data_IF_717690241767
#
_entry.id   IF_717690241767
#
_cell.length_a   1.000
_cell.length_b   1.000
_cell.length_c   1.000
_cell.angle_alpha   90.00
_cell.angle_beta   90.00
_cell.angle_gamma   90.00
#
_symmetry.space_group_name_H-M   'P 1'
#
loop_
_entity.id
_entity.type
_entity.pdbx_description
1 polymer ?
#
# COMPACT_ATOMS: atom_id res chain seq x y z
N UNK A 1 18.74 7.15 29.77
CA UNK A 1 17.57 7.67 28.71
C UNK A 1 17.86 6.75 27.66
N UNK A 2 16.48 6.28 27.40
CA UNK A 2 16.07 5.52 25.99
C UNK A 2 14.78 6.13 25.27
N UNK A 3 15.25 6.50 24.22
CA UNK A 3 14.16 7.61 23.61
C UNK A 3 13.95 6.73 22.21
N UNK A 4 12.33 6.78 21.97
CA UNK A 4 11.96 6.02 20.55
C UNK A 4 10.72 6.93 20.08
N UNK A 5 10.98 6.71 18.80
CA UNK A 5 9.70 7.74 18.31
C UNK A 5 9.33 6.87 17.31
N UNK A 6 7.71 6.55 16.99
CA UNK A 6 7.18 5.93 16.16
C UNK A 6 6.45 7.17 15.02
N UNK A 7 6.02 7.08 13.82
CA UNK A 7 4.40 7.58 13.13
C UNK A 7 4.05 6.21 12.37
N UNK A 8 2.77 6.41 13.39
CA UNK A 8 1.44 5.60 13.22
C UNK A 8 0.84 6.19 12.05
N UNK A 9 0.39 5.92 11.13
CA UNK A 9 -0.92 6.21 10.21
C UNK A 9 -2.13 6.22 10.84
N UNK A 10 -2.60 7.30 10.49
CA UNK A 10 -3.86 7.51 10.86
C UNK A 10 -4.91 6.95 9.72
N UNK A 11 -5.83 6.02 10.21
CA UNK A 11 -6.98 5.11 9.23
C UNK A 11 -7.70 6.44 9.43
N UNK A 12 -8.16 6.81 8.35
CA UNK A 12 -9.28 7.90 7.78
C UNK A 12 -10.23 6.39 7.80
N UNK A 13 -11.08 5.96 8.54
CA UNK A 13 -12.23 5.60 8.92
C UNK A 13 -13.30 6.32 7.66
N UNK A 14 -13.17 6.02 6.37
CA UNK A 14 -14.53 6.45 5.50
C UNK A 14 -15.54 5.96 6.53
N UNK A 15 -16.60 6.81 6.42
CA UNK A 15 -18.05 6.39 6.92
C UNK A 15 -17.92 5.66 5.65
N UNK A 16 -18.64 3.66 6.34
CA UNK A 16 -19.12 3.04 5.07
C UNK A 16 -20.25 3.27 5.43
N UNK A 17 -20.94 4.34 4.31
CA UNK A 17 -22.73 4.24 4.14
C UNK A 17 -22.96 2.70 4.03
N UNK A 18 -23.96 2.55 4.31
CA UNK A 18 -24.44 0.98 4.46
C UNK A 18 -25.22 0.67 2.82
N UNK A 19 -24.48 -0.71 2.29
CA UNK A 19 -24.75 -0.42 1.41
C UNK A 19 -26.34 -1.56 0.78
N UNK A 20 -26.77 -0.38 0.60
CA UNK A 20 -28.49 -0.52 -0.01
C UNK A 20 -28.65 -1.64 -0.67
N UNK A 21 -28.69 -2.81 0.07
CA UNK A 21 -29.83 -3.61 -0.56
C UNK A 21 -30.83 -3.38 -0.99
N UNK A 22 -31.16 -3.61 -2.29
CA UNK A 22 -32.24 -4.23 -3.00
C UNK A 22 -32.10 -3.96 -4.44
N UNK A 23 -32.29 -4.68 -5.07
CA UNK A 23 -33.37 -4.96 -6.79
C UNK A 23 -33.49 -6.33 -6.67
N UNK A 24 -34.47 -6.98 -6.39
CA UNK A 24 -35.09 -8.78 -6.76
C UNK A 24 -34.97 -8.65 -8.22
N UNK A 25 -34.48 -9.42 -9.02
CA UNK A 25 -35.30 -9.61 -10.01
C UNK A 25 -35.66 -10.80 -10.02
N UNK A 26 -37.24 -10.59 -10.44
CA UNK A 26 -38.60 -11.47 -10.56
C UNK A 26 -38.24 -12.52 -11.60
N UNK A 27 -38.32 -13.66 -10.80
CA UNK A 27 -37.98 -14.52 -11.80
C UNK A 27 -38.98 -15.29 -12.47
N UNK A 28 -38.64 -15.69 -13.60
CA UNK A 28 -40.00 -16.22 -14.54
C UNK A 28 -39.16 -17.38 -14.88
N UNK A 29 -39.94 -18.36 -14.83
CA UNK A 29 -39.24 -20.39 -15.16
C UNK A 29 -39.28 -20.28 -16.55
N UNK A 30 -38.49 -20.50 -17.08
CA UNK A 30 -38.83 -21.49 -17.98
C UNK A 30 -37.48 -20.68 -19.38
N UNK A 31 -36.58 -20.91 -19.37
CA UNK A 31 -35.62 -21.39 -21.02
C UNK A 31 -34.35 -21.78 -20.20
N UNK A 32 -33.26 -22.61 -21.56
CA UNK A 32 -32.40 -23.04 -20.82
C UNK A 32 -31.02 -22.76 -20.05
N UNK A 33 -30.55 -23.28 -19.82
CA UNK A 33 -28.92 -22.64 -19.42
C UNK A 33 -28.35 -22.07 -20.23
N UNK A 34 -27.91 -20.69 -20.18
CA UNK A 34 -26.75 -20.15 -20.59
C UNK A 34 -25.74 -19.99 -19.65
N UNK A 35 -25.26 -20.38 -18.89
CA UNK A 35 -23.48 -19.96 -18.10
C UNK A 35 -23.51 -18.75 -18.61
N UNK A 36 -24.01 -17.64 -17.99
CA UNK A 36 -23.31 -16.10 -18.19
C UNK A 36 -22.72 -16.16 -17.38
N UNK A 37 -21.12 -16.24 -18.53
CA UNK A 37 -19.87 -15.66 -17.84
C UNK A 37 -20.34 -14.36 -17.04
N UNK A 38 -19.82 -13.67 -15.98
CA UNK A 38 -19.72 -12.66 -15.35
C UNK A 38 -18.57 -11.66 -16.39
N UNK A 39 -19.48 -10.86 -17.30
CA UNK A 39 -18.82 -9.90 -18.37
C UNK A 39 -18.22 -9.02 -17.37
N UNK A 40 -17.26 -8.94 -16.20
CA UNK A 40 -16.65 -8.36 -15.84
C UNK A 40 -15.59 -8.62 -15.58
N UNK A 41 -14.25 -8.33 -16.98
CA UNK A 41 -13.15 -8.90 -17.36
C UNK A 41 -12.39 -8.16 -16.33
N UNK A 42 -11.93 -8.46 -15.26
CA UNK A 42 -10.95 -7.44 -14.46
C UNK A 42 -9.87 -8.05 -15.47
N UNK A 43 -8.83 -7.24 -15.91
CA UNK A 43 -7.74 -7.38 -16.74
C UNK A 43 -6.39 -7.61 -15.91
N UNK A 44 -6.83 -7.14 -14.67
CA UNK A 44 -5.80 -6.92 -13.50
C UNK A 44 -4.42 -8.74 -13.68
N UNK A 45 -5.21 -8.95 -13.88
CA UNK A 45 -3.96 -11.18 -14.15
C UNK A 45 -4.44 -11.70 -14.93
N UNK A 46 -4.63 -10.59 -16.34
CA UNK A 46 -4.59 -11.31 -17.68
C UNK A 46 -6.24 -12.58 -17.61
N UNK A 47 -7.20 -11.93 -16.98
CA UNK A 47 -7.80 -12.28 -16.92
C UNK A 47 -8.52 -13.90 -16.20
N UNK A 48 -7.80 -14.20 -15.27
CA UNK A 48 -6.97 -15.34 -14.37
C UNK A 48 -7.78 -15.05 -12.93
N UNK A 49 -8.38 -15.58 -12.67
CA UNK A 49 -8.87 -15.51 -11.08
C UNK A 49 -7.36 -14.81 -10.14
N UNK A 50 -7.71 -13.65 -8.92
CA UNK A 50 -6.91 -13.38 -8.25
C UNK A 50 -6.12 -14.81 -7.47
N UNK A 51 -4.68 -14.74 -7.78
CA UNK A 51 -3.61 -15.70 -7.14
C UNK A 51 -4.35 -16.02 -5.65
N UNK A 52 -4.07 -16.93 -5.01
CA UNK A 52 -4.16 -17.30 -3.78
C UNK A 52 -3.29 -17.03 -3.10
N UNK A 53 -3.19 -16.37 -1.56
CA UNK A 53 -1.97 -16.09 -0.92
C UNK A 53 -2.08 -17.08 0.56
N UNK A 54 -2.61 -18.03 0.99
CA UNK A 54 -2.67 -19.24 1.79
C UNK A 54 -2.45 -20.25 1.44
N UNK A 55 -2.13 -20.50 0.25
CA UNK A 55 -0.98 -21.56 -0.44
C UNK A 55 0.11 -21.91 0.38
N UNK A 56 0.92 -23.09 0.88
CA UNK A 56 2.01 -23.34 1.40
C UNK A 56 2.67 -23.27 0.53
N UNK A 57 4.53 -22.49 0.50
CA UNK A 57 5.62 -22.80 -0.47
C UNK A 57 5.99 -23.99 -0.21
N UNK A 58 5.91 -24.76 -1.62
CA UNK A 58 6.88 -25.78 -1.53
C UNK A 58 7.75 -25.92 -2.77
N UNK A 59 8.81 -26.53 -2.69
CA UNK A 59 9.52 -26.60 -3.98
C UNK A 59 9.42 -27.42 -5.08
N UNK A 60 9.49 -27.25 -6.20
CA UNK A 60 9.14 -28.27 -7.19
C UNK A 60 10.28 -29.13 -7.74
N UNK A 61 10.60 -30.35 -7.52
CA UNK A 61 11.39 -30.95 -8.14
C UNK A 61 11.11 -31.80 -9.68
N UNK A 62 11.69 -31.27 -10.42
CA UNK A 62 11.76 -31.63 -12.21
C UNK A 62 12.89 -32.26 -12.86
N UNK A 63 13.23 -33.31 -13.09
CA UNK A 63 14.04 -33.58 -13.48
C UNK A 63 15.73 -33.84 -12.83
N UNK A 64 15.36 -33.69 -11.37
CA UNK A 64 16.42 -34.10 -10.15
C UNK A 64 16.64 -32.36 -10.17
N UNK A 65 16.17 -31.50 -10.60
CA UNK A 65 16.40 -29.85 -10.69
C UNK A 65 15.46 -29.58 -9.21
N UNK A 66 15.73 -29.03 -7.98
CA UNK A 66 14.91 -28.31 -6.86
C UNK A 66 14.62 -26.90 -7.77
N UNK A 67 13.52 -26.71 -8.35
CA UNK A 67 13.04 -25.30 -8.43
C UNK A 67 12.26 -24.54 -6.99
N UNK A 68 13.05 -23.22 -6.50
CA UNK A 68 12.67 -22.64 -5.45
C UNK A 68 11.84 -21.50 -6.02
N UNK A 69 11.34 -21.27 -7.37
CA UNK A 69 11.21 -19.81 -7.73
C UNK A 69 8.89 -19.84 -7.07
N UNK A 70 8.38 -19.31 -6.53
CA UNK A 70 7.11 -19.35 -6.33
C UNK A 70 6.46 -19.52 -7.54
N UNK A 71 6.76 -18.97 -9.09
CA UNK A 71 6.46 -19.31 -10.33
C UNK A 71 6.15 -20.40 -10.98
N UNK A 72 7.33 -21.18 -10.12
CA UNK A 72 7.06 -22.62 -10.61
C UNK A 72 6.54 -23.53 -9.45
N UNK A 73 5.55 -23.35 -8.49
CA UNK A 73 5.02 -23.90 -7.87
C UNK A 73 3.47 -23.70 -8.73
N UNK A 74 2.98 -25.35 -8.76
CA UNK A 74 1.68 -25.10 -9.54
C UNK A 74 0.51 -24.58 -9.55
N UNK A 75 0.01 -24.01 -8.30
CA UNK A 75 -0.82 -22.88 -8.23
C UNK A 75 -0.62 -21.86 -8.93
N UNK A 76 0.93 -21.95 -8.98
CA UNK A 76 0.97 -20.52 -9.64
C UNK A 76 1.79 -20.21 -10.99
N UNK A 77 1.94 -21.35 -11.44
CA UNK A 77 2.48 -21.40 -13.01
C UNK A 77 1.99 -20.77 -13.84
N UNK A 78 0.43 -19.91 -13.88
CA UNK A 78 -0.21 -19.25 -15.13
C UNK A 78 0.00 -17.87 -14.17
N UNK A 79 0.84 -17.70 -13.54
CA UNK A 79 1.09 -16.21 -13.12
C UNK A 79 2.58 -15.31 -13.08
N UNK A 80 2.49 -14.09 -13.69
CA UNK A 80 3.84 -13.67 -14.25
C UNK A 80 4.39 -13.38 -12.89
N UNK A 81 5.60 -13.24 -12.42
CA UNK A 81 6.33 -12.44 -10.98
C UNK A 81 5.39 -11.38 -10.70
N UNK A 82 5.65 -10.51 -11.56
CA UNK A 82 4.39 -9.05 -11.28
C UNK A 82 3.37 -8.66 -10.61
N UNK A 83 2.27 -9.99 -11.09
CA UNK A 83 1.40 -10.41 -10.67
C UNK A 83 1.30 -10.48 -9.41
N UNK A 84 2.22 -11.43 -9.31
CA UNK A 84 1.98 -12.54 -7.78
C UNK A 84 2.39 -10.82 -6.79
N UNK A 85 3.74 -10.57 -6.87
CA UNK A 85 3.66 -9.31 -6.17
C UNK A 85 2.95 -8.63 -6.07
N UNK A 86 1.85 -8.25 -6.93
CA UNK A 86 1.02 -7.19 -7.06
C UNK A 86 -0.13 -7.40 -6.14
N UNK A 87 -0.27 -8.78 -6.10
CA UNK A 87 -1.40 -9.64 -5.25
C UNK A 87 -1.10 -9.85 -3.84
N UNK A 88 0.36 -9.13 -3.30
CA UNK A 88 0.68 -10.00 -2.23
C UNK A 88 1.25 -8.38 -2.03
N UNK A 89 0.27 -7.95 -1.10
CA UNK A 89 0.54 -6.37 -0.64
C UNK A 89 1.68 -6.93 0.24
N UNK A 90 3.34 -6.08 0.76
CA UNK A 90 3.86 -6.32 1.55
C UNK A 90 3.10 -5.66 2.79
N UNK A 91 3.02 -6.57 3.96
CA UNK A 91 2.45 -6.30 5.17
C UNK A 91 3.09 -4.96 5.75
N UNK A 92 2.05 -3.51 5.27
CA UNK A 92 2.35 -2.06 5.63
C UNK A 92 2.77 -2.10 7.26
N UNK A 93 4.16 -1.41 7.50
CA UNK A 93 4.25 -1.67 8.27
C UNK A 93 3.66 -0.46 9.01
N UNK A 94 2.96 -0.93 10.53
CA UNK A 94 1.70 -0.61 11.01
C UNK A 94 2.37 0.96 11.56
N UNK A 95 3.63 0.97 12.00
CA UNK A 95 4.52 2.64 12.30
C UNK A 95 5.68 2.21 11.66
N UNK A 96 6.40 3.64 11.34
CA UNK A 96 7.17 3.97 10.95
C UNK A 96 8.25 4.11 11.66
N UNK A 97 9.45 3.75 11.93
CA UNK A 97 10.53 4.50 13.15
C UNK A 97 11.39 5.46 12.76
N UNK A 98 11.51 6.40 13.66
CA UNK A 98 12.31 7.32 13.24
C UNK A 98 14.06 7.47 13.68
N UNK A 99 14.63 8.52 13.28
CA UNK A 99 15.94 7.92 13.41
C UNK A 99 16.40 9.20 14.78
N UNK A 100 17.20 8.81 15.67
CA UNK A 100 16.64 10.02 16.94
C UNK A 100 18.19 10.17 17.17
N UNK A 101 18.54 11.49 17.11
CA UNK A 101 19.96 12.46 17.70
C UNK A 101 19.46 12.80 18.92
N UNK A 102 20.43 12.71 19.61
CA UNK A 102 20.81 13.17 21.15
C UNK A 102 21.53 14.50 20.92
N UNK A 103 21.22 15.49 21.25
CA UNK A 103 21.41 17.02 21.52
C UNK A 103 22.35 17.27 22.82
N UNK A 104 22.70 16.30 23.98
CA UNK A 104 23.60 16.53 25.16
C UNK A 104 23.16 17.66 25.89
N UNK A 105 21.62 18.30 25.56
CA UNK A 105 21.73 19.25 26.71
C UNK A 105 20.00 18.68 26.81
N UNK A 106 19.96 17.95 27.24
CA UNK A 106 18.63 17.13 27.61
C UNK A 106 17.71 16.87 26.38
N UNK A 107 17.57 17.40 25.58
CA UNK A 107 16.58 17.28 24.23
C UNK A 107 17.27 16.05 23.25
N UNK A 108 16.29 16.41 22.40
CA UNK A 108 16.49 14.91 20.75
C UNK A 108 15.70 15.47 20.26
N UNK A 109 16.46 15.05 18.79
CA UNK A 109 15.75 15.13 17.32
C UNK A 109 15.40 13.72 16.87
N UNK A 110 13.99 13.88 16.51
CA UNK A 110 13.84 12.80 15.29
C UNK A 110 13.91 13.10 13.90
N UNK A 111 14.25 12.18 13.17
CA UNK A 111 13.99 12.89 11.77
C UNK A 111 13.28 11.89 10.78
N UNK A 112 12.24 11.83 9.98
CA UNK A 112 11.63 10.95 9.51
C UNK A 112 11.34 11.08 8.04
N UNK A 113 11.69 9.68 7.46
CA UNK A 113 10.95 9.89 5.85
C UNK A 113 10.04 9.68 5.72
N UNK A 114 8.69 10.20 5.23
CA UNK A 114 7.34 9.37 5.22
C UNK A 114 7.62 8.53 3.76
N UNK A 115 6.88 7.45 4.38
CA UNK A 115 6.81 6.28 2.90
C UNK A 115 5.67 6.78 1.87
N UNK A 116 4.63 7.49 2.64
CA UNK A 116 3.31 7.72 1.88
C UNK A 116 2.78 8.97 2.69
N UNK A 117 1.97 9.82 1.22
CA UNK A 117 1.23 11.10 1.79
C UNK A 117 0.42 10.27 2.71
N UNK A 118 -0.44 10.96 3.81
CA UNK A 118 -1.14 10.89 4.84
C UNK A 118 -1.16 11.82 6.01
N UNK A 119 -1.95 11.40 7.31
CA UNK A 119 -1.93 11.92 8.19
C UNK A 119 -1.03 10.85 9.38
N UNK A 120 -0.54 10.95 10.28
CA UNK A 120 0.10 10.47 10.96
C UNK A 120 0.08 11.16 12.41
N UNK A 121 0.10 10.22 13.21
CA UNK A 121 0.29 10.70 14.97
C UNK A 121 1.65 10.07 15.34
N UNK A 122 2.69 10.81 15.91
CA UNK A 122 3.55 10.51 16.56
C UNK A 122 3.74 10.06 17.84
N UNK A 123 4.02 8.93 18.09
CA UNK A 123 4.16 8.64 19.49
C UNK A 123 5.53 8.50 20.11
N UNK A 124 5.60 8.84 21.25
CA UNK A 124 7.38 9.13 21.61
C UNK A 124 7.32 8.13 22.96
N UNK A 125 8.18 7.37 23.46
CA UNK A 125 8.19 6.16 24.35
C UNK A 125 9.58 6.88 24.85
N UNK A 126 10.07 7.36 26.32
CA UNK A 126 11.08 7.74 26.73
C UNK A 126 11.07 6.76 28.16
N UNK A 127 12.29 5.51 28.51
CA UNK A 127 12.13 4.41 28.91
C UNK A 127 11.57 3.44 29.30
N UNK A 128 10.96 3.55 27.93
CA UNK A 128 9.28 2.57 28.17
C UNK A 128 8.25 3.13 28.27
N UNK A 129 7.94 4.49 28.88
CA UNK A 129 6.96 5.21 28.99
C UNK A 129 5.94 6.23 27.68
N UNK A 130 4.93 5.63 27.16
CA UNK A 130 4.71 6.05 26.78
C UNK A 130 4.07 7.90 26.96
N UNK A 131 4.59 8.49 25.87
CA UNK A 131 3.92 10.13 26.15
C UNK A 131 2.80 10.47 25.36
N UNK A 132 1.69 10.77 25.56
CA UNK A 132 0.84 10.79 24.92
C UNK A 132 0.56 12.64 25.42
N UNK A 133 1.10 13.19 23.93
CA UNK A 133 1.67 14.75 23.55
C UNK A 133 0.34 15.04 22.42
N UNK A 134 -0.45 13.83 21.36
CA UNK A 134 -1.39 14.30 20.32
C UNK A 134 -0.80 14.88 19.30
N UNK A 135 0.62 14.59 19.26
CA UNK A 135 1.25 15.25 17.83
C UNK A 135 0.81 14.65 16.41
N UNK A 136 0.03 15.27 15.68
CA UNK A 136 -0.04 14.82 14.50
C UNK A 136 0.54 15.43 13.15
N UNK A 137 1.22 14.85 12.45
CA UNK A 137 1.25 15.28 10.88
C UNK A 137 1.22 14.67 9.77
N UNK A 138 0.32 15.99 9.11
CA UNK A 138 -0.08 16.09 7.83
C UNK A 138 0.99 16.17 6.88
N UNK A 139 1.42 14.94 6.23
CA UNK A 139 1.96 14.62 4.64
C UNK A 139 1.44 14.54 3.48
N UNK A 140 1.89 15.95 2.90
CA UNK A 140 1.22 16.15 1.37
C UNK A 140 2.32 15.76 0.60
N UNK A 141 1.44 16.03 -1.27
CA UNK A 141 2.40 15.60 -2.09
C UNK A 141 3.44 16.62 -2.23
N UNK A 142 4.65 16.03 -2.63
CA UNK A 142 6.27 16.62 -3.02
C UNK A 142 5.67 18.24 -4.01
N UNK A 143 5.81 19.24 -3.60
CA UNK A 143 4.86 20.14 -4.56
C UNK A 143 6.26 20.18 -5.96
N UNK A 144 5.03 20.71 -6.79
CA UNK A 144 5.81 19.94 -7.94
C UNK A 144 6.50 21.23 -8.74
N UNK A 145 7.72 21.15 -8.94
CA UNK A 145 8.44 22.26 -8.91
C UNK A 145 7.62 23.26 -9.84
N UNK A 146 8.31 24.71 -9.18
CA UNK A 146 7.52 25.31 -9.82
C UNK A 146 8.49 25.63 -11.32
N UNK A 147 7.92 25.72 -12.34
CA UNK A 147 8.87 25.67 -13.58
C UNK A 147 8.57 27.56 -13.70
N UNK A 148 9.68 28.12 -13.31
CA UNK A 148 9.47 29.78 -13.84
C UNK A 148 10.57 29.60 -15.00
N UNK A 149 9.60 29.61 -16.38
CA UNK A 149 9.66 29.91 -17.20
C UNK A 149 9.68 31.20 -17.38
N UNK A 150 11.41 31.80 -17.03
CA UNK A 150 11.96 33.39 -17.92
C UNK A 150 12.07 33.47 -19.11
N UNK A 151 10.64 33.84 -19.64
CA UNK A 151 11.04 34.50 -21.17
C UNK A 151 9.95 35.54 -20.49
N UNK A 152 10.91 37.00 -20.32
CA UNK A 152 10.36 37.90 -21.04
C UNK A 152 10.93 37.79 -21.65
N UNK A 153 10.46 38.41 -22.87
CA UNK A 153 11.40 39.13 -24.01
C UNK A 153 11.58 41.12 -24.16
N UNK A 154 13.04 41.13 -24.34
CA UNK A 154 13.21 42.86 -23.91
C UNK A 154 14.34 43.05 -25.49
N UNK A 155 13.88 42.80 -26.44
CA UNK A 155 14.80 43.44 -27.69
C UNK A 155 14.52 45.12 -27.58
N UNK A 156 15.92 45.44 -27.23
CA UNK A 156 15.86 46.68 -27.57
C UNK A 156 17.14 47.48 -28.58
N UNK A 157 16.16 47.65 -29.81
CA UNK A 157 16.85 48.52 -30.54
C UNK A 157 17.08 49.87 -30.22
N UNK A 158 18.49 50.25 -30.39
CA UNK A 158 18.94 51.48 -31.02
C UNK A 158 20.47 51.59 -30.56
#
# INVERSE_FOLDING_TARGET
>A
MKVEVKAVPVSQKKTSLPQEQVKKPHRIPGSPAVTAVPSNTDKTFGGLASPKLDASYEPMIVKEARYIAITMMKVYENYSFEELRFASPTPKRLSENMLIRVNNDGTYCANWTPGAIGLYTIHVTIDGIEIDAGLEVKVKDPQKGIDTNRNSAGQTKD
#
